data_IF_279756423819
#
_entry.id   IF_279756423819
#
_cell.length_a   1.000
_cell.length_b   1.000
_cell.length_c   1.000
_cell.angle_alpha   90.00
_cell.angle_beta   90.00
_cell.angle_gamma   90.00
#
_symmetry.space_group_name_H-M   'P 1'
#
loop_
_entity.id
_entity.type
_entity.pdbx_description
1 polymer ?
#
# COMPACT_ATOMS: atom_id res chain seq x y z
N UNK A 1 -24.13 64.34 -1.23
CA UNK A 1 -23.66 63.47 0.36
C UNK A 1 -24.21 62.19 0.92
N UNK A 2 -25.62 62.27 1.00
CA UNK A 2 -26.24 61.03 0.94
C UNK A 2 -26.00 59.47 0.00
N UNK A 3 -25.88 60.08 -1.01
CA UNK A 3 -25.94 59.22 -2.00
C UNK A 3 -24.30 58.06 -1.92
N UNK A 4 -23.14 59.05 -1.61
CA UNK A 4 -21.87 58.87 -1.96
C UNK A 4 -21.79 58.00 -0.75
N UNK A 5 -22.29 57.49 0.41
CA UNK A 5 -22.45 56.35 1.36
C UNK A 5 -22.65 55.14 0.89
N UNK A 6 -24.01 55.48 0.38
CA UNK A 6 -24.62 53.90 -0.30
C UNK A 6 -23.24 53.24 -1.09
N UNK A 7 -22.60 54.20 -2.25
CA UNK A 7 -21.71 53.38 -2.90
C UNK A 7 -20.43 53.13 -2.20
N UNK A 8 -20.38 53.65 -1.47
CA UNK A 8 -18.89 52.80 -0.15
C UNK A 8 -19.05 52.09 0.30
N UNK A 9 -20.42 51.66 0.43
CA UNK A 9 -21.32 50.50 1.22
C UNK A 9 -21.51 49.70 0.45
N UNK A 10 -21.39 49.44 -0.84
CA UNK A 10 -21.91 47.89 -1.95
C UNK A 10 -20.41 48.01 -2.97
N UNK A 11 -19.55 48.72 -2.52
CA UNK A 11 -18.19 48.49 -2.88
C UNK A 11 -17.63 47.27 -1.90
N UNK A 12 -18.24 47.02 -0.75
CA UNK A 12 -17.78 45.89 0.02
C UNK A 12 -18.12 44.44 -0.75
N UNK A 13 -18.09 44.49 -2.17
CA UNK A 13 -18.17 42.86 -2.46
C UNK A 13 -17.18 42.17 -1.57
N UNK A 14 -17.47 41.01 -1.09
CA UNK A 14 -16.87 40.11 -0.14
C UNK A 14 -15.88 39.49 -1.71
N UNK A 15 -14.47 39.77 -1.77
CA UNK A 15 -13.75 38.77 -2.50
C UNK A 15 -13.60 37.43 -1.54
N UNK A 16 -14.48 36.65 -2.69
CA UNK A 16 -14.60 34.93 -3.02
C UNK A 16 -13.27 34.79 -3.28
N UNK A 17 -12.52 33.90 -2.65
CA UNK A 17 -11.56 32.83 -3.46
C UNK A 17 -12.41 32.04 -4.18
N UNK A 18 -12.29 32.12 -5.47
CA UNK A 18 -13.17 31.04 -5.81
C UNK A 18 -11.66 29.88 -6.94
N UNK A 19 -11.80 28.72 -6.56
CA UNK A 19 -11.14 27.72 -7.39
C UNK A 19 -11.72 26.80 -8.22
N UNK A 20 -11.06 25.85 -8.68
CA UNK A 20 -11.52 24.89 -9.76
C UNK A 20 -10.72 23.69 -9.20
N UNK A 21 -11.50 22.38 -9.20
CA UNK A 21 -10.95 21.52 -8.67
C UNK A 21 -11.25 20.27 -9.63
N UNK A 22 -10.66 19.16 -9.90
CA UNK A 22 -11.30 17.93 -10.16
C UNK A 22 -11.68 16.86 -8.75
N UNK A 23 -12.73 16.16 -8.90
CA UNK A 23 -12.93 15.10 -7.95
C UNK A 23 -12.21 14.10 -7.83
N UNK A 24 -11.44 13.88 -7.29
CA UNK A 24 -10.39 12.60 -7.56
C UNK A 24 -10.90 11.58 -6.34
N UNK A 25 -10.66 10.29 -6.52
CA UNK A 25 -10.52 9.61 -5.10
C UNK A 25 -10.05 9.55 -4.07
N UNK A 26 -10.08 9.42 -2.88
CA UNK A 26 -9.40 10.01 -1.95
C UNK A 26 -7.71 9.41 -1.91
N UNK A 27 -7.84 8.03 -2.51
CA UNK A 27 -6.67 7.18 -2.77
C UNK A 27 -7.04 6.54 -4.06
N UNK A 28 -5.71 6.38 -4.43
CA UNK A 28 -5.22 5.92 -5.82
C UNK A 28 -4.45 5.03 -5.32
N UNK A 29 -4.08 3.28 -5.86
CA UNK A 29 -3.02 2.88 -5.54
C UNK A 29 -2.65 1.90 -6.59
N UNK A 30 -1.32 2.11 -7.14
CA UNK A 30 -0.81 1.36 -8.15
C UNK A 30 -0.20 -0.18 -7.42
N UNK A 31 -0.85 -1.32 -7.57
CA UNK A 31 -0.43 -2.53 -7.05
C UNK A 31 0.57 -3.00 -8.09
N UNK A 32 1.82 -3.56 -7.89
CA UNK A 32 2.59 -3.58 -8.43
C UNK A 32 3.39 -5.22 -7.28
N UNK A 33 4.04 -6.04 -8.59
CA UNK A 33 4.48 -6.93 -8.15
C UNK A 33 5.59 -7.60 -7.12
N UNK A 34 5.31 -8.15 -6.05
CA UNK A 34 6.32 -8.58 -5.15
C UNK A 34 6.98 -9.57 -5.43
N UNK A 35 6.65 -10.45 -6.58
CA UNK A 35 7.74 -11.78 -7.06
C UNK A 35 7.52 -12.18 -8.30
N UNK A 36 8.09 -12.67 -9.03
CA UNK A 36 8.41 -13.11 -10.35
C UNK A 36 7.71 -13.84 -10.52
N UNK A 37 6.98 -14.03 -11.70
CA UNK A 37 6.01 -15.38 -12.17
C UNK A 37 5.76 -14.93 -13.60
N UNK A 38 5.13 -16.04 -14.17
CA UNK A 38 4.01 -16.45 -15.21
C UNK A 38 2.75 -15.99 -14.71
N UNK A 39 1.88 -15.28 -15.19
CA UNK A 39 0.61 -14.73 -14.52
C UNK A 39 -0.45 -15.73 -15.26
N UNK A 40 -0.98 -16.52 -14.57
CA UNK A 40 -2.01 -17.81 -14.91
C UNK A 40 -3.26 -17.55 -14.96
N UNK A 41 -3.66 -16.35 -14.21
CA UNK A 41 -5.06 -15.37 -14.19
C UNK A 41 -5.01 -14.31 -14.21
N UNK A 42 -5.77 -13.48 -14.71
CA UNK A 42 -6.14 -12.01 -14.51
C UNK A 42 -7.70 -11.80 -15.37
N UNK A 43 -8.25 -11.14 -14.08
CA UNK A 43 -10.03 -10.87 -14.04
C UNK A 43 -9.79 -9.51 -14.98
N UNK A 44 -9.99 -9.51 -16.03
CA UNK A 44 -10.19 -8.43 -16.55
C UNK A 44 -11.52 -7.73 -16.56
N UNK A 45 -12.64 -8.86 -16.88
CA UNK A 45 -13.94 -8.46 -16.51
C UNK A 45 -14.06 -7.60 -15.48
N UNK A 46 -13.81 -7.24 -14.43
CA UNK A 46 -13.47 -6.70 -13.04
C UNK A 46 -12.95 -5.42 -13.26
N UNK A 47 -12.42 -4.81 -14.52
CA UNK A 47 -12.08 -3.13 -14.62
C UNK A 47 -13.33 -2.58 -14.71
N UNK A 48 -13.23 -1.09 -14.11
CA UNK A 48 -14.23 -0.44 -14.05
C UNK A 48 -15.27 -0.98 -13.12
N UNK A 49 -15.09 -2.01 -12.09
CA UNK A 49 -16.19 -2.56 -11.29
C UNK A 49 -15.39 -2.39 -9.82
N UNK A 50 -15.97 -2.53 -8.62
CA UNK A 50 -15.73 -3.06 -7.47
C UNK A 50 -15.53 -4.05 -7.42
N UNK A 51 -14.09 -4.27 -6.34
CA UNK A 51 -13.16 -5.53 -6.32
C UNK A 51 -14.57 -6.41 -5.61
N UNK A 52 -15.27 -6.79 -4.79
CA UNK A 52 -15.63 -7.06 -3.67
C UNK A 52 -15.16 -8.73 -3.52
N UNK A 53 -13.56 -8.34 -2.68
CA UNK A 53 -12.81 -9.84 -2.50
C UNK A 53 -12.77 -10.44 -3.50
N UNK A 54 -12.62 -10.04 -4.65
CA UNK A 54 -12.43 -10.82 -6.00
C UNK A 54 -11.03 -11.37 -5.95
N UNK A 55 -10.17 -12.39 -6.60
CA UNK A 55 -9.35 -12.66 -7.29
C UNK A 55 -8.83 -11.87 -8.69
N UNK A 56 -7.95 -11.22 -8.40
CA UNK A 56 -7.64 -10.07 -9.58
C UNK A 56 -6.41 -10.41 -10.23
N UNK A 57 -5.42 -11.12 -9.93
CA UNK A 57 -4.12 -11.64 -10.57
C UNK A 57 -3.84 -13.13 -9.84
N UNK A 58 -3.36 -13.96 -10.80
CA UNK A 58 -2.77 -15.49 -10.00
C UNK A 58 -1.67 -15.49 -10.85
N UNK A 59 0.08 -15.35 -9.94
CA UNK A 59 1.30 -16.00 -10.82
C UNK A 59 1.33 -16.95 -10.58
N UNK A 60 1.58 -18.50 -11.06
CA UNK A 60 2.24 -19.43 -10.81
C UNK A 60 2.91 -19.89 -9.89
N UNK A 61 2.83 -20.78 -8.57
CA UNK A 61 3.21 -20.73 -7.63
C UNK A 61 3.40 -22.42 -7.87
N UNK A 62 3.73 -23.23 -8.65
CA UNK A 62 3.78 -24.54 -8.82
C UNK A 62 4.90 -24.90 -7.84
N UNK A 63 6.30 -24.32 -8.78
CA UNK A 63 7.26 -24.56 -8.50
C UNK A 63 8.20 -24.42 -6.46
N UNK A 64 7.56 -23.04 -6.41
CA UNK A 64 8.28 -22.40 -4.83
C UNK A 64 6.89 -23.25 -4.29
N UNK A 65 5.62 -24.23 -3.91
CA UNK A 65 4.83 -24.99 -3.34
C UNK A 65 5.32 -26.36 -3.17
N UNK A 66 6.28 -26.91 -4.77
CA UNK A 66 7.09 -28.07 -4.63
C UNK A 66 8.36 -27.71 -4.29
N UNK A 67 8.80 -26.76 -3.59
CA UNK A 67 10.20 -26.49 -3.28
C UNK A 67 9.65 -26.18 -1.49
N UNK A 68 8.27 -25.48 -1.15
CA UNK A 68 7.82 -25.47 0.01
C UNK A 68 8.06 -26.95 0.94
N UNK A 69 7.68 -27.90 -0.02
CA UNK A 69 6.97 -28.98 0.91
C UNK A 69 8.01 -30.22 0.92
N UNK A 70 9.10 -29.75 -0.13
CA UNK A 70 10.64 -30.58 -0.24
C UNK A 70 11.15 -29.61 1.19
N UNK A 71 11.14 -28.76 1.38
CA UNK A 71 12.36 -28.03 2.10
C UNK A 71 11.41 -28.37 3.61
N UNK A 72 10.02 -28.29 3.90
CA UNK A 72 9.46 -28.82 5.41
C UNK A 72 10.10 -30.07 5.28
N UNK A 73 10.16 -31.36 4.18
CA UNK A 73 10.36 -32.56 4.54
C UNK A 73 11.90 -32.68 5.31
N UNK A 74 12.78 -31.74 4.49
CA UNK A 74 14.11 -31.46 4.96
C UNK A 74 14.44 -30.94 6.23
N UNK A 75 13.49 -30.14 6.77
CA UNK A 75 13.36 -29.33 8.42
C UNK A 75 13.38 -30.83 9.29
N UNK A 76 12.37 -31.87 8.80
CA UNK A 76 12.15 -32.99 9.48
C UNK A 76 13.32 -33.52 9.34
N UNK A 77 13.94 -33.73 8.73
CA UNK A 77 15.15 -34.74 8.58
C UNK A 77 15.93 -34.34 9.48
N UNK A 78 16.29 -32.64 9.40
CA UNK A 78 17.64 -32.50 10.43
C UNK A 78 16.94 -32.48 11.94
N UNK A 79 15.77 -32.37 11.92
CA UNK A 79 15.23 -32.14 13.71
C UNK A 79 15.40 -33.41 14.38
N UNK A 80 15.31 -34.58 13.51
CA UNK A 80 15.57 -36.07 13.59
C UNK A 80 16.91 -36.05 13.91
N UNK A 81 17.81 -35.59 12.93
CA UNK A 81 19.26 -35.55 13.13
C UNK A 81 19.91 -35.01 14.57
N UNK A 82 19.37 -33.88 14.59
CA UNK A 82 20.07 -33.07 16.36
C UNK A 82 19.41 -33.48 17.57
N UNK A 83 17.81 -34.49 17.01
CA UNK A 83 17.70 -35.30 18.60
C UNK A 83 19.13 -36.59 18.26
N UNK A 84 19.27 -37.19 17.62
CA UNK A 84 20.29 -37.56 17.33
C UNK A 84 21.59 -37.47 18.10
N UNK A 85 21.77 -36.84 17.48
CA UNK A 85 23.34 -36.03 17.62
C UNK A 85 23.26 -35.44 19.08
N UNK A 86 22.24 -34.77 19.47
CA UNK A 86 22.13 -34.30 20.78
C UNK A 86 22.00 -34.89 22.30
N UNK A 87 21.70 -36.61 21.77
CA UNK A 87 21.25 -37.72 22.96
C UNK A 87 22.85 -38.16 22.38
N UNK A 88 23.46 -38.45 21.55
CA UNK A 88 24.93 -38.53 21.44
C UNK A 88 25.76 -38.21 22.14
N UNK A 89 25.64 -36.53 22.66
CA UNK A 89 26.57 -35.57 23.22
C UNK A 89 26.02 -36.38 24.64
N UNK A 90 24.90 -36.35 25.38
CA UNK A 90 24.71 -36.27 26.46
C UNK A 90 25.22 -37.36 27.19
N UNK A 91 24.71 -38.71 26.21
CA UNK A 91 25.41 -39.93 25.88
C UNK A 91 27.57 -39.83 26.85
N UNK A 92 27.91 -39.06 25.78
CA UNK A 92 29.30 -39.17 25.65
C UNK A 92 29.52 -38.24 26.88
N UNK A 93 28.91 -37.29 27.35
CA UNK A 93 29.13 -36.37 28.37
C UNK A 93 29.63 -37.27 30.11
N UNK A 94 28.61 -38.55 29.86
CA UNK A 94 28.94 -39.62 31.10
C UNK A 94 30.12 -40.69 30.96
N UNK A 95 30.86 -40.47 29.80
CA UNK A 95 31.94 -41.20 29.64
C UNK A 95 33.29 -41.06 29.99
N UNK A 96 33.85 -40.84 31.26
CA UNK A 96 35.19 -40.26 31.40
C UNK A 96 36.15 -40.57 31.00
N UNK A 97 36.08 -41.74 29.96
CA UNK A 97 37.24 -41.98 29.30
C UNK A 97 37.25 -41.59 27.71
N UNK A 98 36.32 -40.54 27.68
CA UNK A 98 36.31 -39.79 26.49
C UNK A 98 36.69 -38.39 26.49
N UNK A 99 37.62 -37.74 25.48
CA UNK A 99 38.61 -36.43 25.76
C UNK A 99 37.30 -35.64 25.37
N UNK A 100 37.53 -34.44 26.05
CA UNK A 100 36.92 -33.43 25.76
C UNK A 100 36.83 -32.55 24.30
N UNK A 101 37.98 -33.08 24.13
CA UNK A 101 38.05 -32.40 22.30
C UNK A 101 36.94 -34.10 21.36
N UNK A 102 36.59 -35.21 21.95
CA UNK A 102 35.87 -35.72 21.20
C UNK A 102 34.48 -34.92 21.45
N UNK A 103 34.15 -34.90 23.06
CA UNK A 103 33.08 -34.06 23.47
C UNK A 103 32.73 -32.92 22.65
N UNK A 104 33.51 -32.50 22.22
CA UNK A 104 33.70 -30.33 21.48
C UNK A 104 32.94 -30.82 20.09
N UNK A 105 34.03 -31.70 19.80
CA UNK A 105 33.59 -31.80 18.40
C UNK A 105 32.19 -32.72 18.08
N UNK A 106 31.36 -33.83 19.24
CA UNK A 106 30.45 -34.15 18.95
C UNK A 106 29.50 -32.79 19.06
N UNK A 107 29.77 -31.64 20.32
CA UNK A 107 28.89 -30.35 20.32
C UNK A 107 28.62 -29.97 19.35
N UNK A 108 29.88 -29.50 18.44
CA UNK A 108 29.81 -28.77 17.44
C UNK A 108 29.12 -29.42 16.09
N UNK A 109 29.33 -30.71 15.68
CA UNK A 109 27.95 -31.08 14.61
C UNK A 109 26.21 -30.79 15.70
N UNK A 110 26.41 -30.89 16.22
CA UNK A 110 24.91 -30.07 17.21
C UNK A 110 24.21 -28.92 16.73
N UNK A 111 25.62 -27.94 17.42
CA UNK A 111 25.00 -26.91 16.81
C UNK A 111 25.60 -26.15 15.09
N UNK A 112 26.26 -27.21 14.23
CA UNK A 112 26.02 -26.79 13.15
C UNK A 112 24.49 -27.32 12.57
N UNK A 113 24.15 -28.35 12.84
CA UNK A 113 22.58 -29.36 12.03
C UNK A 113 21.59 -27.77 12.89
N UNK A 114 21.78 -27.35 14.07
CA UNK A 114 21.38 -25.80 14.71
C UNK A 114 21.06 -24.60 13.44
N UNK A 115 22.29 -24.46 13.25
CA UNK A 115 22.70 -23.44 12.56
C UNK A 115 21.52 -23.70 10.78
N UNK A 116 21.98 -25.22 10.65
CA UNK A 116 21.58 -25.90 9.21
C UNK A 116 19.62 -25.72 9.23
N UNK A 117 19.43 -25.84 10.39
CA UNK A 117 17.56 -25.93 10.52
C UNK A 117 17.51 -24.52 10.49
N UNK A 118 18.08 -23.00 11.04
CA UNK A 118 17.84 -22.29 11.24
C UNK A 118 17.64 -21.41 9.89
N UNK A 119 18.84 -21.48 9.17
CA UNK A 119 18.82 -21.37 7.54
C UNK A 119 17.25 -21.93 6.91
N UNK A 120 17.06 -23.34 7.05
CA UNK A 120 15.89 -24.05 6.57
C UNK A 120 14.50 -23.13 6.78
N UNK A 121 14.41 -22.93 7.89
CA UNK A 121 13.41 -22.16 8.53
C UNK A 121 13.22 -20.59 8.09
N UNK A 122 14.15 -19.95 7.42
CA UNK A 122 14.51 -18.91 7.13
C UNK A 122 14.02 -18.63 5.49
N UNK A 123 14.41 -20.18 4.84
CA UNK A 123 13.74 -20.14 3.40
C UNK A 123 12.24 -20.69 3.37
N UNK A 124 12.34 -21.33 4.69
CA UNK A 124 10.89 -21.63 4.49
C UNK A 124 9.37 -20.72 4.34
N UNK A 125 10.31 -19.70 5.69
CA UNK A 125 9.47 -18.13 5.24
C UNK A 125 9.15 -17.50 4.27
N UNK A 126 10.41 -17.45 3.30
CA UNK A 126 10.87 -16.60 2.08
C UNK A 126 9.85 -17.36 1.10
N UNK A 127 9.74 -18.56 1.20
CA UNK A 127 8.83 -19.02 0.08
C UNK A 127 7.10 -19.33 0.15
N UNK A 128 7.04 -19.26 1.94
CA UNK A 128 5.69 -18.80 2.09
C UNK A 128 5.40 -17.44 1.48
N UNK A 129 6.31 -16.27 1.90
CA UNK A 129 5.63 -15.31 1.81
C UNK A 129 5.70 -15.14 0.34
N UNK A 130 6.78 -15.58 -0.95
CA UNK A 130 6.55 -15.47 -2.36
C UNK A 130 5.00 -16.20 -2.89
N UNK A 131 4.73 -17.19 -2.23
CA UNK A 131 3.66 -17.84 -2.76
C UNK A 131 2.03 -17.21 -2.24
N UNK A 132 1.97 -16.46 -1.00
CA UNK A 132 0.99 -15.61 -0.82
C UNK A 132 1.00 -14.20 -1.88
N UNK A 133 2.37 -14.02 -1.97
CA UNK A 133 2.18 -12.79 -3.03
C UNK A 133 2.02 -12.77 -4.76
N UNK A 134 1.97 -14.25 -4.97
CA UNK A 134 1.77 -14.97 -6.52
C UNK A 134 -0.13 -15.04 -6.71
N UNK A 135 -0.72 -14.53 -4.96
CA UNK A 135 -2.41 -14.68 -5.31
C UNK A 135 -2.81 -13.30 -5.04
N UNK A 136 -3.31 -12.64 -5.74
CA UNK A 136 -3.42 -10.69 -5.06
C UNK A 136 -5.01 -11.14 -5.34
N UNK A 137 -5.76 -10.65 -4.29
CA UNK A 137 -7.03 -10.66 -3.99
C UNK A 137 -7.08 -9.12 -3.34
N UNK A 138 -8.25 -7.92 -4.21
CA UNK A 138 -8.77 -6.81 -3.44
C UNK A 138 -9.94 -7.15 -2.62
N UNK A 139 -10.36 -6.53 -1.92
CA UNK A 139 -11.20 -6.86 -1.36
C UNK A 139 -12.69 -5.40 -1.33
N UNK A 140 -12.36 -4.03 -1.82
CA UNK A 140 -13.60 -3.40 -1.58
C UNK A 140 -12.99 -1.96 -2.90
N UNK A 141 -11.71 -1.82 -3.31
CA UNK A 141 -11.29 -0.59 -4.20
C UNK A 141 -12.09 -0.83 -5.65
N UNK A 142 -12.40 0.11 -5.99
CA UNK A 142 -12.40 0.05 -7.46
C UNK A 142 -11.66 0.07 -8.30
N UNK A 143 -11.45 -1.54 -9.28
CA UNK A 143 -10.49 -1.34 -10.15
C UNK A 143 -10.05 -0.58 -11.51
N UNK A 144 -9.66 0.08 -11.41
CA UNK A 144 -8.97 1.09 -12.62
C UNK A 144 -9.16 0.62 -13.99
N UNK A 145 -7.69 -0.17 -13.88
CA UNK A 145 -7.14 -1.08 -15.02
C UNK A 145 -6.68 -2.03 -14.80
N UNK A 146 -6.54 -3.27 -15.16
CA UNK A 146 -5.51 -4.37 -15.05
C UNK A 146 -4.14 -4.20 -16.31
N UNK A 147 -3.20 -4.10 -15.64
CA UNK A 147 -2.13 -3.91 -16.71
C UNK A 147 -1.37 -5.12 -16.87
N UNK A 148 -1.78 -6.35 -16.75
CA UNK A 148 -1.13 -7.72 -17.46
C UNK A 148 -2.43 -8.60 -17.46
N UNK A 149 -1.81 -9.69 -18.81
CA UNK A 149 -2.63 -10.21 -18.92
C UNK A 149 -2.37 -11.99 -18.99
N UNK A 150 -2.74 -12.70 -19.07
CA UNK A 150 -2.29 -14.13 -19.12
C UNK A 150 -1.95 -14.69 -19.88
N UNK A 151 -0.77 -15.65 -19.35
CA UNK A 151 0.42 -15.65 -19.95
C UNK A 151 1.63 -14.88 -20.22
N UNK A 152 0.96 -13.17 -19.41
CA UNK A 152 2.68 -12.72 -19.27
C UNK A 152 3.71 -12.80 -18.17
N UNK A 153 4.77 -12.84 -18.31
CA UNK A 153 5.68 -12.54 -17.45
C UNK A 153 5.59 -11.20 -16.85
N UNK A 154 6.05 -11.82 -15.57
CA UNK A 154 6.44 -10.33 -14.49
C UNK A 154 7.29 -10.58 -13.48
N UNK A 155 8.04 -9.41 -13.52
CA UNK A 155 9.03 -8.94 -12.41
C UNK A 155 9.09 -8.59 -11.16
N UNK A 156 9.37 -8.96 -9.93
CA UNK A 156 9.29 -7.46 -8.77
C UNK A 156 9.36 -6.53 -9.18
N UNK A 157 8.13 -5.53 -9.07
CA UNK A 157 8.50 -3.76 -9.60
C UNK A 157 7.30 -3.80 -10.22
N UNK A 158 6.87 -5.00 -11.84
CA UNK A 158 5.90 -4.63 -12.41
C UNK A 158 4.44 -3.62 -12.26
N UNK A 159 3.99 -2.79 -12.51
CA UNK A 159 2.60 -2.22 -12.50
C UNK A 159 1.73 -3.80 -12.86
N UNK A 160 0.71 -3.87 -11.92
CA UNK A 160 -0.07 -5.58 -12.51
C UNK A 160 -1.25 -4.68 -12.29
N UNK A 161 -1.94 -4.06 -11.45
CA UNK A 161 -3.31 -3.36 -12.07
C UNK A 161 -3.27 -1.62 -10.73
N UNK A 162 -4.33 -0.69 -11.06
CA UNK A 162 -4.49 -0.13 -10.18
C UNK A 162 -5.67 -0.05 -9.56
N UNK A 163 -5.77 0.17 -8.92
CA UNK A 163 -6.84 0.40 -7.87
C UNK A 163 -7.21 1.93 -6.93
N UNK A 164 -8.29 1.83 -6.72
CA UNK A 164 -8.93 3.92 -6.50
C UNK A 164 -10.15 3.32 -4.91
N UNK A 165 -9.97 3.68 -3.81
CA UNK A 165 -10.37 4.36 -3.12
C UNK A 165 -11.46 5.16 -3.23
N UNK A 166 -12.99 4.65 -3.62
CA UNK A 166 -14.42 5.32 -3.92
C UNK A 166 -14.88 5.98 -2.32
N UNK A 167 -14.08 5.71 -1.14
CA UNK A 167 -15.48 6.09 -0.13
C UNK A 167 -15.12 7.41 0.32
N UNK A 168 -14.40 8.41 -0.19
CA UNK A 168 -14.63 9.66 -0.16
C UNK A 168 -13.93 10.55 -1.42
N UNK A 169 -14.08 11.51 -1.33
CA UNK A 169 -14.02 12.41 -2.57
C UNK A 169 -12.30 13.40 -1.85
N UNK A 170 -11.37 13.83 -2.78
CA UNK A 170 -11.06 14.52 -2.54
C UNK A 170 -10.71 15.78 -4.20
N UNK A 171 -10.86 17.12 -3.35
CA UNK A 171 -10.10 18.21 -4.08
C UNK A 171 -9.34 18.83 -3.76
N UNK A 172 -7.83 18.71 -4.82
CA UNK A 172 -6.73 19.76 -4.71
C UNK A 172 -7.14 20.67 -4.75
N UNK A 173 -6.10 21.65 -4.54
CA UNK A 173 -6.88 23.17 -5.25
C UNK A 173 -5.54 24.26 -4.57
N UNK A 174 -4.71 24.92 -5.43
CA UNK A 174 -3.80 25.90 -5.17
C UNK A 174 -3.86 27.12 -4.55
N UNK A 175 -4.19 27.51 -3.63
CA UNK A 175 -3.82 28.87 -3.00
C UNK A 175 -3.38 29.47 -2.71
N UNK A 176 -2.85 30.73 -2.63
CA UNK A 176 -1.60 32.01 -3.02
C UNK A 176 -1.53 31.54 -1.82
N UNK A 177 -0.30 31.98 -1.26
CA UNK A 177 0.60 31.83 -0.07
C UNK A 177 -0.09 33.00 0.97
N UNK A 178 0.13 33.81 0.12
CA UNK A 178 -0.84 35.26 1.40
C UNK A 178 -1.97 35.08 1.78
N UNK A 179 -3.11 34.29 1.03
CA UNK A 179 -4.16 33.61 1.29
C UNK A 179 -4.70 32.78 2.18
N UNK A 180 -3.27 31.76 2.58
CA UNK A 180 -3.96 31.16 3.55
C UNK A 180 -4.44 31.10 4.20
N UNK A 181 -3.98 32.16 5.18
CA UNK A 181 -4.54 32.41 6.76
C UNK A 181 -5.85 32.73 6.72
N UNK A 182 -6.71 33.47 5.33
CA UNK A 182 -8.25 33.70 5.58
C UNK A 182 -8.48 32.96 5.22
N UNK A 183 -8.21 31.92 4.22
CA UNK A 183 -9.33 30.92 4.19
C UNK A 183 -9.21 29.86 5.26
N UNK A 184 -8.81 29.78 6.06
CA UNK A 184 -9.20 28.52 7.24
C UNK A 184 -10.09 29.03 8.14
N UNK A 185 -10.46 30.23 8.30
CA UNK A 185 -11.42 30.81 8.70
C UNK A 185 -13.30 30.99 8.52
N UNK A 186 -13.16 30.96 6.83
CA UNK A 186 -14.23 31.21 6.12
C UNK A 186 -15.03 29.44 5.31
N UNK A 187 -16.13 30.27 5.42
CA UNK A 187 -17.25 28.90 4.84
C UNK A 187 -16.78 28.48 3.70
N UNK A 188 -17.23 27.01 3.03
CA UNK A 188 -16.50 26.75 1.83
C UNK A 188 -17.94 26.36 1.62
N UNK A 189 -17.79 26.76 0.16
CA UNK A 189 -18.93 26.21 -1.37
C UNK A 189 -18.09 25.48 -1.73
N UNK A 190 -19.18 24.57 -2.45
CA UNK A 190 -18.81 23.50 -3.44
C UNK A 190 -20.10 23.94 -4.56
N UNK A 191 -20.13 24.36 -5.53
CA UNK A 191 -20.92 24.32 -6.78
C UNK A 191 -22.01 25.36 -6.41
N UNK A 192 -21.49 26.84 -5.54
CA UNK A 192 -22.47 27.65 -4.76
C UNK A 192 -22.80 27.19 -3.78
N UNK A 193 -23.08 25.90 -3.43
CA UNK A 193 -23.52 25.40 -2.49
C UNK A 193 -22.93 25.27 -1.29
N UNK A 194 -23.07 26.24 0.17
CA UNK A 194 -22.55 25.52 1.23
C UNK A 194 -22.00 24.08 1.86
N UNK A 195 -20.95 24.08 2.18
CA UNK A 195 -21.05 22.90 2.35
C UNK A 195 -20.50 22.93 3.81
N UNK A 196 -20.98 21.62 4.40
CA UNK A 196 -20.48 21.57 5.98
C UNK A 196 -18.58 21.03 6.15
N UNK A 197 -17.78 21.30 4.74
CA UNK A 197 -16.64 20.48 4.64
C UNK A 197 -15.35 21.47 5.21
N UNK A 198 -14.45 21.41 5.81
CA UNK A 198 -13.27 21.63 6.31
C UNK A 198 -11.95 21.15 5.83
N UNK A 199 -11.15 22.51 5.50
CA UNK A 199 -9.81 21.93 5.20
C UNK A 199 -9.59 20.89 6.18
N UNK A 200 -8.70 19.82 5.20
CA UNK A 200 -8.66 18.90 5.38
C UNK A 200 -7.16 18.68 5.42
N UNK A 201 -5.91 19.41 4.72
CA UNK A 201 -4.97 19.18 4.72
C UNK A 201 -4.34 20.46 4.26
N UNK A 202 -3.26 21.28 4.51
CA UNK A 202 -2.65 22.49 3.87
C UNK A 202 -0.96 22.21 4.02
N UNK A 203 -0.40 22.14 2.88
CA UNK A 203 1.06 21.79 2.63
C UNK A 203 1.81 22.75 2.69
N UNK A 204 2.57 23.32 3.76
CA UNK A 204 3.68 24.19 3.96
C UNK A 204 4.59 24.62 3.17
N UNK A 205 4.81 23.83 2.31
CA UNK A 205 5.94 23.85 1.00
C UNK A 205 5.15 23.84 -0.04
N UNK A 206 5.30 24.90 -0.90
CA UNK A 206 5.16 25.11 -2.50
C UNK A 206 5.31 23.97 -3.62
N UNK A 207 4.48 23.63 -4.41
CA UNK A 207 4.76 22.55 -5.26
C UNK A 207 5.65 22.59 -5.98
N UNK A 208 6.17 21.74 -7.21
CA UNK A 208 7.43 22.47 -8.28
C UNK A 208 6.76 23.00 -9.25
N UNK A 209 5.44 22.59 -9.78
CA UNK A 209 4.50 23.47 -10.74
C UNK A 209 4.45 25.07 -10.18
N UNK A 210 3.92 25.20 -8.79
CA UNK A 210 2.88 25.90 -8.03
C UNK A 210 3.86 26.75 -7.42
N UNK A 211 4.60 27.37 -7.19
CA UNK A 211 5.46 28.03 -6.31
C UNK A 211 5.21 29.07 -5.47
N UNK A 212 4.08 29.62 -5.81
CA UNK A 212 3.25 30.84 -5.06
C UNK A 212 2.24 30.28 -4.46
N UNK A 213 2.02 29.37 -4.42
CA UNK A 213 0.44 29.02 -3.94
C UNK A 213 1.29 27.28 -3.00
N UNK A 214 0.08 27.53 -1.70
CA UNK A 214 0.22 26.09 -0.81
C UNK A 214 -0.64 25.29 -1.55
N UNK A 215 -0.74 23.92 -1.48
CA UNK A 215 -1.29 23.07 -1.84
C UNK A 215 -2.73 22.74 -1.11
N UNK A 216 -4.02 22.31 -0.84
CA UNK A 216 -5.04 22.70 -0.02
C UNK A 216 -5.63 21.37 -0.50
N UNK A 217 -5.97 20.30 0.50
CA UNK A 217 -6.68 19.28 0.13
C UNK A 217 -8.30 19.31 1.07
N UNK A 218 -9.16 18.85 0.19
CA UNK A 218 -10.54 19.10 0.80
C UNK A 218 -11.14 17.59 0.63
N UNK A 219 -12.01 17.29 1.65
CA UNK A 219 -11.95 15.43 1.54
C UNK A 219 -14.26 15.84 1.87
N UNK A 220 -14.46 15.54 0.72
CA UNK A 220 -15.93 15.22 0.76
C UNK A 220 -16.51 13.60 0.45
N UNK A 221 -17.39 13.47 1.38
CA UNK A 221 -17.93 12.51 1.84
C UNK A 221 -19.35 12.33 0.89
N UNK A 222 -19.77 10.99 0.74
CA UNK A 222 -20.84 10.42 0.11
C UNK A 222 -21.00 10.96 -1.23
N UNK A 223 -20.13 11.09 -2.47
CA UNK A 223 -19.39 11.63 -3.20
C UNK A 223 -20.09 10.06 -4.77
N UNK A 224 -21.00 10.89 -5.43
CA UNK A 224 -21.52 9.91 -6.28
C UNK A 224 -20.81 9.54 -8.02
N UNK A 225 -20.25 10.72 -8.33
CA UNK A 225 -19.70 10.58 -9.56
C UNK A 225 -18.21 11.67 -9.32
N UNK A 226 -17.13 10.30 -9.26
CA UNK A 226 -15.47 11.17 -9.48
C UNK A 226 -15.50 11.67 -10.72
N UNK A 227 -14.44 11.82 -10.96
CA UNK A 227 -13.33 12.78 -12.16
C UNK A 227 -14.06 14.52 -12.60
N UNK A 228 -15.12 15.04 -12.01
CA UNK A 228 -15.68 15.86 -12.31
C UNK A 228 -14.98 17.19 -11.90
N UNK A 229 -15.32 18.69 -12.86
CA UNK A 229 -14.93 19.46 -12.19
C UNK A 229 -15.41 20.11 -11.68
N UNK A 230 -15.06 20.58 -10.03
CA UNK A 230 -15.86 21.28 -9.25
C UNK A 230 -15.28 22.88 -8.84
N UNK A 231 -16.37 23.78 -8.71
CA UNK A 231 -15.61 24.70 -8.17
C UNK A 231 -15.63 24.97 -6.96
N UNK A 232 -14.85 25.12 -6.02
CA UNK A 232 -14.61 25.08 -4.49
C UNK A 232 -14.71 27.30 -4.64
N UNK A 233 -15.13 27.55 -3.64
CA UNK A 233 -15.40 29.28 -2.97
C UNK A 233 -14.94 29.44 -1.62
N UNK A 234 -14.35 30.22 -1.31
CA UNK A 234 -14.14 30.29 0.50
C UNK A 234 -14.49 32.32 0.54
N UNK A 235 -16.02 31.94 1.32
CA UNK A 235 -16.93 32.95 1.57
C UNK A 235 -16.77 33.60 2.95
#
# INVERSE_FOLDING_TARGET
MRYLLVFFISANFVFASVFYAKLEPINSYKIKSNVSGKVIFSNESIEGKKANNSLIIELDSYVDRVDLKQTQNKLEAVNSMIEIESKNYERMKRVSSKSDFEKDNQKLKVINLQTTKADIKIKIANLKDSIKNKKLIEKNNYIYNINVKRDDYVTPGTLLYEAKDLSKGKLEIFVPIDDIEKIKSKDIYIDDKKSDIIVSKIYDVADSEHISSYKVELHLNNVKKFSRLVKVEFK
#
